data_IF_093617952906
#
_entry.id   IF_093617952906
#
_cell.length_a   1.000
_cell.length_b   1.000
_cell.length_c   1.000
_cell.angle_alpha   90.00
_cell.angle_beta   90.00
_cell.angle_gamma   90.00
#
_symmetry.space_group_name_H-M   'P 1'
#
loop_
_entity.id
_entity.type
_entity.pdbx_description
1 polymer ?
#
# COMPACT_ATOMS: atom_id res chain seq x y z
N UNK A 1 -5.19 -29.64 -10.79
CA UNK A 1 -4.57 -28.41 -11.60
C UNK A 1 -4.27 -27.35 -10.71
N UNK A 2 -2.61 -26.72 -11.30
CA UNK A 2 -2.22 -25.83 -10.52
C UNK A 2 -2.44 -24.64 -11.61
N UNK A 3 -3.45 -24.05 -10.61
CA UNK A 3 -3.85 -22.55 -11.08
C UNK A 3 -2.52 -21.08 -11.06
N UNK A 4 -2.05 -20.81 -11.76
CA UNK A 4 -1.28 -19.71 -11.89
C UNK A 4 -1.76 -18.01 -11.84
N UNK A 5 -1.73 -17.11 -10.92
CA UNK A 5 -2.02 -16.04 -10.10
C UNK A 5 -1.57 -14.81 -10.76
N UNK A 6 -1.72 -14.18 -11.68
CA UNK A 6 -0.95 -13.11 -11.82
C UNK A 6 -1.51 -11.49 -11.25
N UNK A 7 -0.72 -10.95 -10.62
CA UNK A 7 -0.84 -9.56 -10.02
C UNK A 7 0.23 -8.82 -10.66
N UNK A 8 -0.46 -7.61 -11.45
CA UNK A 8 0.00 -6.46 -12.31
C UNK A 8 0.86 -5.81 -11.07
N UNK A 9 2.05 -5.53 -11.20
CA UNK A 9 2.18 -4.06 -10.09
C UNK A 9 3.18 -3.01 -11.03
N UNK A 10 3.07 -1.91 -11.23
CA UNK A 10 3.25 -0.48 -11.71
C UNK A 10 4.25 0.01 -10.47
N UNK A 11 4.68 0.44 -11.22
CA UNK A 11 6.01 1.52 -9.68
C UNK A 11 5.75 2.95 -10.31
N UNK A 12 4.96 3.58 -10.21
CA UNK A 12 5.10 5.66 -11.03
C UNK A 12 6.01 6.37 -9.67
N UNK A 13 7.41 6.63 -10.82
CA UNK A 13 8.37 7.44 -10.20
C UNK A 13 7.86 9.07 -10.68
N UNK A 14 6.62 9.21 -11.28
CA UNK A 14 6.36 11.02 -12.14
C UNK A 14 6.54 11.78 -10.53
N UNK A 15 5.51 11.73 -9.76
CA UNK A 15 4.94 12.39 -9.29
C UNK A 15 5.65 12.39 -7.66
N UNK A 16 6.85 12.31 -7.10
CA UNK A 16 7.10 12.34 -6.25
C UNK A 16 6.96 11.55 -4.41
N UNK A 17 6.15 11.07 -5.12
CA UNK A 17 5.36 9.85 -3.97
C UNK A 17 5.59 7.98 -5.12
N UNK A 18 6.14 7.69 -4.68
CA UNK A 18 6.32 6.06 -4.79
C UNK A 18 4.63 5.33 -5.36
N UNK A 19 4.18 5.74 -6.11
CA UNK A 19 2.79 4.86 -6.06
C UNK A 19 3.19 3.30 -6.68
N UNK A 20 2.79 2.37 -5.53
CA UNK A 20 2.65 0.94 -6.30
C UNK A 20 1.08 0.75 -6.82
N UNK A 21 0.48 0.52 -8.27
CA UNK A 21 -0.72 0.27 -8.79
C UNK A 21 -0.99 -1.28 -8.64
N UNK A 22 -1.62 -1.97 -7.91
CA UNK A 22 -2.15 -3.36 -7.81
C UNK A 22 -2.86 -3.75 -9.04
N UNK A 23 -2.88 -4.71 -9.76
CA UNK A 23 -3.80 -4.69 -10.89
C UNK A 23 -4.08 -6.41 -11.01
N UNK A 24 -5.33 -6.79 -10.45
CA UNK A 24 -5.65 -8.95 -10.66
C UNK A 24 -6.73 -8.42 -10.49
N UNK A 25 -7.73 -9.76 -10.17
CA UNK A 25 -8.89 -10.18 -9.50
C UNK A 25 -9.16 -9.98 -7.63
N UNK A 26 -10.35 -9.45 -6.89
CA UNK A 26 -10.36 -9.55 -6.05
C UNK A 26 -9.87 -10.74 -4.80
N UNK A 27 -9.76 -12.19 -5.01
CA UNK A 27 -9.25 -13.01 -4.64
C UNK A 27 -7.34 -13.15 -4.66
N UNK A 28 -6.93 -12.54 -5.63
CA UNK A 28 -5.58 -12.28 -5.63
C UNK A 28 -5.18 -11.08 -5.24
N UNK A 29 -5.55 -9.94 -5.35
CA UNK A 29 -5.63 -8.77 -4.80
C UNK A 29 -5.50 -9.10 -3.20
N UNK A 30 -6.60 -9.76 -2.70
CA UNK A 30 -6.57 -10.21 -1.33
C UNK A 30 -5.70 -10.75 -0.63
N UNK A 31 -5.40 -12.23 -1.47
CA UNK A 31 -3.81 -12.56 -1.30
C UNK A 31 -2.52 -11.94 -0.46
N UNK A 32 -2.51 -10.71 -2.19
CA UNK A 32 -1.23 -10.56 -1.37
C UNK A 32 -1.40 -8.88 -0.67
N UNK A 33 -2.23 -8.43 0.04
CA UNK A 33 -2.69 -7.84 0.49
C UNK A 33 -2.43 -8.50 2.28
N UNK A 34 -2.62 -9.70 2.23
CA UNK A 34 -2.60 -9.93 3.60
C UNK A 34 -0.58 -10.42 3.39
N UNK A 35 -0.14 -10.87 2.57
CA UNK A 35 1.30 -11.43 2.50
C UNK A 35 1.64 -9.96 2.88
N UNK A 36 1.05 -9.00 2.01
CA UNK A 36 2.53 -7.51 2.31
C UNK A 36 2.05 -6.77 4.04
N UNK A 37 1.06 -7.01 4.60
CA UNK A 37 0.63 -6.73 6.03
C UNK A 37 1.36 -8.25 6.66
N UNK A 38 1.51 -8.99 6.47
CA UNK A 38 2.58 -10.17 7.36
C UNK A 38 3.80 -9.87 7.53
N UNK A 39 4.16 -9.65 6.13
CA UNK A 39 5.89 -8.98 6.31
C UNK A 39 6.45 -7.99 6.58
N UNK A 40 5.22 -7.07 6.76
CA UNK A 40 5.51 -5.74 7.53
C UNK A 40 5.24 -5.34 8.79
N UNK A 41 4.51 -6.76 9.19
CA UNK A 41 4.63 -7.54 11.14
C UNK A 41 5.35 -7.90 11.50
N UNK A 42 5.98 -8.68 10.24
CA UNK A 42 7.12 -9.59 11.02
C UNK A 42 9.01 -8.34 11.07
N UNK A 43 8.66 -7.44 10.32
CA UNK A 43 9.40 -5.96 10.42
C UNK A 43 9.35 -5.61 11.46
N UNK A 44 8.18 -4.93 11.84
CA UNK A 44 7.88 -4.15 12.89
C UNK A 44 8.73 -5.09 14.40
N UNK A 45 8.15 -6.60 14.43
CA UNK A 45 8.07 -7.44 15.49
C UNK A 45 10.00 -7.43 15.71
N UNK A 46 10.24 -7.61 14.61
CA UNK A 46 12.27 -7.63 14.71
C UNK A 46 12.56 -6.15 15.79
N UNK A 47 11.88 -5.38 15.41
CA UNK A 47 12.23 -4.10 15.36
C UNK A 47 11.82 -3.96 17.42
N UNK A 48 11.53 -5.12 17.65
CA UNK A 48 11.10 -5.04 19.06
C UNK A 48 9.59 -4.39 19.63
N UNK A 49 8.66 -4.14 18.84
CA UNK A 49 7.32 -3.69 19.00
C UNK A 49 6.52 -5.04 19.19
N UNK A 50 5.37 -4.95 20.01
CA UNK A 50 4.54 -6.09 20.24
C UNK A 50 3.77 -5.57 19.19
N UNK A 51 2.92 -7.46 18.79
CA UNK A 51 1.85 -7.84 18.06
C UNK A 51 0.75 -6.78 17.27
N UNK A 52 0.13 -6.02 18.94
CA UNK A 52 -0.40 -4.63 18.88
C UNK A 52 -0.02 -3.50 18.13
N UNK A 53 1.01 -3.23 18.49
CA UNK A 53 2.22 -1.96 18.28
C UNK A 53 2.37 -1.97 16.36
N UNK A 54 2.59 -3.28 16.47
CA UNK A 54 2.90 -3.60 14.42
C UNK A 54 1.82 -3.70 14.02
N UNK A 55 0.43 -3.82 14.32
CA UNK A 55 -0.98 -4.20 13.77
C UNK A 55 -1.46 -2.53 13.78
N UNK A 56 -1.14 -1.36 14.91
CA UNK A 56 -1.21 -0.22 14.92
C UNK A 56 -0.46 0.63 13.85
N UNK A 57 0.62 0.13 13.72
CA UNK A 57 1.55 0.87 12.68
C UNK A 57 0.91 0.82 11.40
N UNK A 58 0.26 -0.34 10.84
CA UNK A 58 0.23 -0.79 9.46
C UNK A 58 -1.31 -0.09 9.83
N UNK A 59 -2.47 -0.05 10.19
CA UNK A 59 -3.71 0.28 10.21
C UNK A 59 -3.21 2.13 10.20
N UNK A 60 -2.63 3.00 10.86
CA UNK A 60 -2.01 4.39 10.94
C UNK A 60 -1.41 4.56 9.55
N UNK A 61 -0.88 3.58 9.47
CA UNK A 61 -0.39 3.63 8.03
C UNK A 61 -1.14 3.98 6.63
N UNK A 62 -1.96 3.24 6.76
CA UNK A 62 -3.47 2.89 5.66
C UNK A 62 -4.11 4.62 5.97
N UNK A 63 -4.41 4.38 7.62
CA UNK A 63 -5.43 5.48 7.54
C UNK A 63 -4.86 6.89 6.95
N UNK A 64 -3.78 6.86 7.20
CA UNK A 64 -2.78 8.49 6.86
C UNK A 64 -2.46 8.32 5.38
N UNK A 65 -2.56 7.73 4.87
CA UNK A 65 -2.57 7.44 3.28
C UNK A 65 -3.58 7.12 2.55
N UNK A 66 -4.93 7.05 3.15
CA UNK A 66 -6.25 7.61 2.75
C UNK A 66 -6.78 8.64 3.61
N UNK A 67 -6.09 9.53 4.69
CA UNK A 67 -6.95 10.51 5.11
C UNK A 67 -5.75 11.37 4.68
N UNK A 68 -4.89 11.72 4.34
CA UNK A 68 -4.26 12.54 3.97
C UNK A 68 -3.78 12.52 2.37
N UNK A 69 -4.77 13.48 1.70
CA UNK A 69 -4.69 13.42 0.21
C UNK A 69 -3.07 14.28 -0.47
N UNK A 70 -2.32 14.27 0.18
CA UNK A 70 -0.83 14.74 -0.05
C UNK A 70 -0.01 13.42 -0.18
N UNK A 71 -0.32 12.25 1.08
CA UNK A 71 0.11 10.71 0.85
C UNK A 71 0.78 10.21 -0.54
N UNK A 72 -0.88 10.12 -1.21
CA UNK A 72 -1.32 9.41 -2.22
C UNK A 72 -0.60 9.75 -3.58
N UNK A 73 0.17 11.15 -3.36
CA UNK A 73 0.34 11.90 -4.48
C UNK A 73 -0.32 12.58 -5.58
N UNK A 74 -1.24 13.12 -4.90
CA UNK A 74 -1.90 14.03 -5.30
C UNK A 74 -1.40 15.70 -4.89
N UNK A 75 -0.40 16.51 -5.32
CA UNK A 75 0.08 17.74 -5.58
C UNK A 75 -1.39 18.75 -5.56
N UNK A 76 -1.26 19.80 -4.99
CA UNK A 76 -2.78 20.82 -5.23
C UNK A 76 -2.09 21.30 -6.72
N UNK A 77 -0.77 21.60 -7.83
CA UNK A 77 -0.91 21.24 -8.98
C UNK A 77 -1.88 20.99 -9.82
N UNK A 78 -2.26 19.53 -9.40
CA UNK A 78 -2.63 18.66 -10.19
C UNK A 78 -3.81 19.28 -10.49
N UNK A 79 -4.77 19.99 -9.72
CA UNK A 79 -6.31 20.62 -9.67
C UNK A 79 -6.28 21.65 -10.54
N UNK A 80 -5.17 22.83 -10.66
CA UNK A 80 -5.19 23.93 -11.22
C UNK A 80 -4.77 23.25 -12.97
N UNK A 81 -4.61 22.24 -13.28
CA UNK A 81 -4.75 22.26 -15.09
C UNK A 81 -5.89 21.85 -15.66
N UNK A 82 -6.99 21.42 -14.91
CA UNK A 82 -8.30 21.47 -15.32
C UNK A 82 -9.39 22.53 -15.21
N UNK A 83 -8.71 23.26 -15.21
CA UNK A 83 -9.73 24.89 -15.20
C UNK A 83 -9.49 25.58 -16.54
#
# INVERSE_FOLDING_TARGET
MRKFSFVKCELDYGTGNHRISMSGNIEELSYVSVLIANNLRAECLKLGLTDEQAKGVIIGGIEKFWGDPNVGGRSEQDENISK
#
